data_IF_550543657050
#
_entry.id   IF_550543657050
#
_cell.length_a   1.000
_cell.length_b   1.000
_cell.length_c   1.000
_cell.angle_alpha   90.00
_cell.angle_beta   90.00
_cell.angle_gamma   90.00
#
_symmetry.space_group_name_H-M   'P 1'
#
loop_
_entity.id
_entity.type
_entity.pdbx_description
1 polymer ?
#
# COMPACT_ATOMS: atom_id res chain seq x y z
N UNK A 1 31.61 10.46 -47.40
CA UNK A 1 30.63 8.65 -47.21
C UNK A 1 31.13 9.02 -45.66
N UNK A 2 29.91 9.29 -44.90
CA UNK A 2 29.74 9.44 -43.78
C UNK A 2 28.78 7.97 -43.81
N UNK A 3 29.21 6.73 -42.83
CA UNK A 3 28.50 5.97 -42.68
C UNK A 3 27.39 6.26 -41.15
N UNK A 4 26.30 5.67 -41.29
CA UNK A 4 25.85 6.35 -40.29
C UNK A 4 25.27 5.07 -40.02
N UNK A 5 25.68 4.74 -38.30
CA UNK A 5 25.67 3.54 -37.56
C UNK A 5 24.11 3.68 -36.88
N UNK A 6 23.32 3.48 -37.39
CA UNK A 6 21.96 3.85 -36.60
C UNK A 6 22.26 2.21 -35.69
N UNK A 7 22.67 2.33 -34.64
CA UNK A 7 22.17 1.33 -33.17
C UNK A 7 20.70 1.01 -33.00
N UNK A 8 20.74 0.49 -33.48
CA UNK A 8 18.82 -0.50 -33.13
C UNK A 8 19.40 -1.05 -31.80
N UNK A 9 18.58 -0.36 -30.31
CA UNK A 9 18.78 -0.41 -29.24
C UNK A 9 17.09 -1.68 -29.39
N UNK A 10 17.60 -3.15 -29.65
CA UNK A 10 16.31 -3.91 -29.50
C UNK A 10 16.17 -4.13 -27.95
N UNK A 11 14.64 -3.45 -27.75
CA UNK A 11 14.23 -3.68 -26.10
C UNK A 11 14.30 -5.31 -25.91
N UNK A 12 15.42 -5.57 -24.98
CA UNK A 12 15.34 -7.07 -24.10
C UNK A 12 14.43 -7.13 -23.85
N UNK A 13 13.05 -7.60 -24.26
CA UNK A 13 11.81 -8.26 -22.92
C UNK A 13 12.74 -9.17 -21.80
N UNK A 14 13.01 -8.44 -20.40
CA UNK A 14 13.32 -9.31 -19.64
C UNK A 14 11.88 -10.39 -19.62
N UNK A 15 12.99 -11.82 -19.86
CA UNK A 15 12.34 -13.05 -19.38
C UNK A 15 12.08 -13.33 -18.26
N UNK A 16 11.01 -12.55 -17.29
CA UNK A 16 10.62 -13.00 -16.19
C UNK A 16 11.09 -14.14 -15.23
N UNK A 17 12.23 -13.83 -14.31
CA UNK A 17 12.56 -15.68 -13.79
C UNK A 17 11.28 -16.31 -13.33
N UNK A 18 11.48 -17.53 -13.78
CA UNK A 18 10.32 -18.56 -13.19
C UNK A 18 10.15 -19.19 -11.94
N UNK A 19 9.47 -19.35 -11.29
CA UNK A 19 9.64 -19.37 -9.94
C UNK A 19 9.89 -20.65 -9.76
N UNK A 20 10.87 -21.30 -9.03
CA UNK A 20 10.89 -22.69 -8.36
C UNK A 20 9.62 -23.49 -8.30
N UNK A 21 9.78 -24.84 -8.25
CA UNK A 21 8.52 -25.66 -7.75
C UNK A 21 8.62 -25.62 -6.09
N UNK A 22 9.90 -24.80 -5.04
CA UNK A 22 9.79 -24.88 -4.07
C UNK A 22 8.98 -23.49 -3.46
N UNK A 23 9.27 -22.64 -4.64
CA UNK A 23 8.99 -20.95 -4.22
C UNK A 23 7.48 -20.88 -4.75
N UNK A 24 7.13 -21.55 -5.78
CA UNK A 24 5.44 -21.42 -6.03
C UNK A 24 4.90 -22.07 -4.96
N UNK A 25 5.57 -23.50 -4.31
CA UNK A 25 4.56 -24.12 -3.30
C UNK A 25 4.32 -23.73 -2.19
N UNK A 26 5.92 -22.65 -1.95
CA UNK A 26 5.74 -21.99 -0.53
C UNK A 26 4.75 -20.91 -0.58
N UNK A 27 4.98 -19.64 -1.45
CA UNK A 27 3.91 -19.21 -1.80
C UNK A 27 2.78 -19.26 -1.77
N UNK A 28 2.11 -19.87 -2.45
CA UNK A 28 0.57 -20.84 -2.63
C UNK A 28 0.43 -20.90 -1.28
N UNK A 29 1.17 -21.65 -0.48
CA UNK A 29 0.50 -21.84 1.17
C UNK A 29 0.04 -20.36 2.20
N UNK A 30 1.39 -19.66 1.56
CA UNK A 30 1.66 -18.28 2.23
C UNK A 30 0.15 -17.24 1.92
N UNK A 31 -0.22 -17.53 0.69
CA UNK A 31 -1.36 -16.60 0.35
C UNK A 31 -2.99 -17.86 0.71
N UNK A 32 -2.98 -18.90 0.76
CA UNK A 32 -3.80 -19.56 2.31
C UNK A 32 -3.77 -19.45 3.80
N UNK A 33 -2.94 -19.48 3.32
CA UNK A 33 -2.66 -18.71 5.10
C UNK A 33 -2.93 -17.34 5.57
N UNK A 34 -2.68 -16.30 4.86
CA UNK A 34 -3.28 -15.05 4.60
C UNK A 34 -4.60 -15.26 5.08
N UNK A 35 -5.05 -15.69 3.39
CA UNK A 35 -6.84 -15.80 3.73
C UNK A 35 -7.55 -16.41 4.93
N UNK A 36 -7.13 -17.04 5.27
CA UNK A 36 -7.22 -17.81 6.74
C UNK A 36 -6.98 -17.27 8.31
N UNK A 37 -6.03 -16.24 8.29
CA UNK A 37 -5.55 -15.36 9.37
C UNK A 37 -5.41 -14.50 8.65
N UNK A 38 -6.31 -13.50 8.55
CA UNK A 38 -6.09 -11.84 7.88
C UNK A 38 -4.58 -11.18 9.24
N UNK A 39 -3.95 -10.64 8.33
CA UNK A 39 -2.85 -9.48 9.12
C UNK A 39 -4.01 -8.58 9.53
N UNK A 40 -4.03 -7.84 10.92
CA UNK A 40 -4.80 -6.71 10.99
C UNK A 40 -4.26 -5.57 9.97
N UNK A 41 -5.06 -4.70 9.21
CA UNK A 41 -5.18 -3.30 8.77
C UNK A 41 -4.24 -3.58 7.41
N UNK A 42 -3.98 -4.91 6.95
CA UNK A 42 -3.63 -5.33 5.98
C UNK A 42 -4.21 -6.24 5.14
N UNK A 43 -4.26 -6.02 3.53
CA UNK A 43 -4.59 -6.67 2.80
C UNK A 43 -3.34 -7.15 1.34
N UNK A 44 -3.70 -8.40 1.19
CA UNK A 44 -2.44 -8.63 0.23
C UNK A 44 -2.71 -9.91 -0.88
N UNK A 45 -2.87 -9.72 -2.16
CA UNK A 45 -2.79 -10.59 -3.27
C UNK A 45 -1.93 -10.72 -4.35
N UNK A 46 -1.71 -11.64 -4.75
CA UNK A 46 -0.55 -11.85 -5.71
C UNK A 46 -1.22 -11.80 -7.10
N UNK A 47 -0.35 -11.41 -7.91
CA UNK A 47 -0.87 -11.01 -9.19
C UNK A 47 -1.03 -11.95 -10.30
N UNK A 48 -2.06 -12.03 -10.89
CA UNK A 48 -2.70 -13.33 -11.34
C UNK A 48 -1.91 -14.05 -12.37
N UNK A 49 -1.24 -13.30 -13.18
CA UNK A 49 -0.15 -14.28 -14.25
C UNK A 49 1.20 -14.09 -13.96
N UNK A 50 1.58 -13.47 -12.44
CA UNK A 50 2.86 -13.55 -11.85
C UNK A 50 3.09 -13.83 -10.81
N UNK A 51 3.43 -15.30 -10.12
CA UNK A 51 2.86 -15.12 -8.20
C UNK A 51 4.57 -14.94 -7.63
N UNK A 52 5.47 -14.27 -8.09
CA UNK A 52 6.14 -13.85 -7.41
C UNK A 52 6.30 -12.29 -7.36
N UNK A 53 5.04 -11.66 -7.66
CA UNK A 53 4.64 -10.37 -7.89
C UNK A 53 3.52 -10.14 -7.01
N UNK A 54 3.53 -9.93 -5.94
CA UNK A 54 2.33 -9.42 -4.44
C UNK A 54 2.28 -8.16 -4.65
N UNK A 55 1.41 -7.44 -4.45
CA UNK A 55 0.48 -6.51 -4.31
C UNK A 55 -0.37 -6.34 -2.66
N UNK A 56 0.24 -5.32 -1.94
CA UNK A 56 -0.48 -5.39 -0.43
C UNK A 56 -0.96 -4.09 -0.09
N UNK A 57 -2.05 -3.58 0.23
CA UNK A 57 -2.31 -2.56 1.24
C UNK A 57 -2.42 -2.68 2.54
N UNK A 58 -1.98 -1.31 3.01
CA UNK A 58 -2.26 -1.18 4.34
C UNK A 58 -3.09 -0.17 4.79
N UNK A 59 -4.15 -0.19 5.64
CA UNK A 59 -4.92 0.73 6.20
C UNK A 59 -4.27 1.46 7.60
N UNK A 60 -4.02 3.03 7.08
CA UNK A 60 -3.43 3.39 8.20
C UNK A 60 -4.14 3.62 9.13
N UNK A 61 -3.44 3.05 10.59
CA UNK A 61 -4.05 2.59 11.76
C UNK A 61 -4.64 4.29 12.46
N UNK A 62 -5.60 4.12 13.60
CA UNK A 62 -6.25 4.89 13.97
C UNK A 62 -5.27 5.85 15.19
N UNK A 63 -5.27 6.87 15.16
CA UNK A 63 -4.62 7.42 16.21
C UNK A 63 -2.42 7.79 15.55
N UNK A 64 -2.49 7.81 14.27
CA UNK A 64 -1.11 7.57 13.72
C UNK A 64 -1.37 9.09 12.50
N UNK A 65 -0.41 9.45 12.16
CA UNK A 65 -0.52 10.56 11.17
C UNK A 65 -0.78 9.92 10.09
N UNK A 66 -1.04 8.96 10.03
CA UNK A 66 -1.30 8.03 8.72
C UNK A 66 -2.94 7.41 8.38
N UNK A 67 -3.88 7.34 9.70
CA UNK A 67 -5.07 7.27 10.15
C UNK A 67 -6.12 8.14 8.69
N UNK A 68 -6.83 6.60 8.55
CA UNK A 68 -7.34 6.82 7.23
C UNK A 68 -7.11 6.80 5.81
N UNK A 69 -5.84 6.11 6.07
CA UNK A 69 -5.01 6.51 4.32
C UNK A 69 -5.23 5.51 4.01
N UNK A 70 -4.64 5.07 2.93
CA UNK A 70 -4.92 3.48 2.00
C UNK A 70 -3.67 3.65 1.42
N UNK A 71 -2.38 2.73 1.78
CA UNK A 71 -1.14 2.74 1.11
C UNK A 71 -0.53 1.50 0.15
N UNK A 72 -1.18 1.60 -0.84
CA UNK A 72 -0.80 0.64 -2.22
C UNK A 72 1.00 0.20 -1.85
N UNK A 73 1.55 -0.94 -1.63
CA UNK A 73 3.40 -1.72 -2.02
C UNK A 73 3.05 -2.65 -2.95
N UNK A 74 3.90 -2.92 -2.76
CA UNK A 74 4.57 -4.35 -3.84
C UNK A 74 5.47 -5.31 -3.17
N UNK A 75 5.83 -6.44 -3.37
CA UNK A 75 6.75 -7.43 -3.04
C UNK A 75 6.97 -8.44 -3.89
N UNK A 76 8.40 -8.05 -4.60
CA UNK A 76 8.80 -9.00 -5.50
C UNK A 76 9.82 -10.22 -4.68
N UNK A 77 9.18 -11.28 -5.29
CA UNK A 77 9.67 -12.30 -4.50
C UNK A 77 11.13 -12.74 -5.77
N UNK A 78 11.94 -13.27 -5.23
CA UNK A 78 12.67 -13.99 -6.06
C UNK A 78 12.36 -15.46 -6.29
N UNK A 79 12.88 -16.10 -7.40
CA UNK A 79 13.06 -17.44 -8.09
C UNK A 79 13.15 -18.66 -7.05
N UNK A 80 14.49 -18.01 -6.20
CA UNK A 80 14.43 -18.94 -4.88
C UNK A 80 14.07 -18.81 -3.49
N UNK A 81 13.16 -18.30 -3.56
CA UNK A 81 12.26 -17.46 -2.22
C UNK A 81 11.68 -19.27 -1.51
N UNK A 82 12.07 -19.19 -0.32
CA UNK A 82 12.01 -18.26 0.59
C UNK A 82 13.62 -18.44 1.32
N UNK A 83 14.41 -18.66 0.56
CA UNK A 83 15.99 -18.79 0.71
C UNK A 83 16.52 -17.08 0.91
N UNK A 84 16.02 -16.66 -0.37
CA UNK A 84 16.07 -15.14 -0.52
C UNK A 84 15.36 -14.27 0.03
N UNK A 85 15.37 -13.07 0.94
CA UNK A 85 13.97 -12.21 1.08
C UNK A 85 13.31 -11.82 -0.20
N UNK A 86 12.22 -10.58 -0.04
CA UNK A 86 11.21 -10.32 -1.75
C UNK A 86 12.30 -8.62 -1.31
N UNK A 87 12.19 -8.06 -2.52
CA UNK A 87 12.11 -6.48 -2.28
C UNK A 87 11.04 -6.08 -1.76
N UNK A 88 11.02 -4.70 -1.66
CA UNK A 88 9.93 -4.11 -0.84
C UNK A 88 9.78 -2.87 -1.09
N UNK A 89 8.38 -2.41 -1.84
CA UNK A 89 8.42 -0.82 -2.38
C UNK A 89 7.01 -0.71 -2.22
N UNK A 90 6.57 0.58 -1.86
CA UNK A 90 5.39 1.36 -1.87
C UNK A 90 5.47 2.24 -3.26
N UNK A 91 4.08 2.21 -3.39
CA UNK A 91 3.57 2.48 -4.38
C UNK A 91 2.60 3.85 -4.61
N UNK A 92 2.22 4.10 -3.03
CA UNK A 92 1.25 5.59 -3.08
C UNK A 92 1.98 6.19 -2.02
N UNK A 93 1.87 7.55 -2.68
CA UNK A 93 2.55 8.27 -2.07
C UNK A 93 2.14 8.42 0.18
N UNK A 94 3.30 8.26 0.61
CA UNK A 94 2.33 8.14 2.34
C UNK A 94 3.79 9.15 3.46
N UNK A 95 4.72 9.85 2.73
CA UNK A 95 5.74 10.57 3.51
C UNK A 95 6.79 9.95 4.46
N UNK A 96 6.58 8.92 4.28
CA UNK A 96 7.26 8.30 5.24
C UNK A 96 8.57 6.98 4.43
N UNK A 97 7.82 6.71 3.01
CA UNK A 97 9.17 5.69 2.16
C UNK A 97 8.69 6.78 0.60
N UNK A 98 9.88 6.79 -0.11
CA UNK A 98 10.02 6.70 -1.57
C UNK A 98 9.26 5.74 -2.15
N UNK A 99 8.09 6.50 -3.47
CA UNK A 99 7.22 5.64 -3.93
C UNK A 99 8.30 4.73 -5.16
N UNK A 100 7.71 3.66 -5.36
CA UNK A 100 8.87 3.06 -6.57
C UNK A 100 10.20 2.98 -6.30
N UNK A 101 10.39 3.07 -5.22
CA UNK A 101 11.89 2.70 -4.82
C UNK A 101 11.59 1.26 -3.89
N UNK A 102 13.18 0.71 -3.95
CA UNK A 102 13.49 -0.46 -3.09
C UNK A 102 13.95 0.12 -1.56
N UNK A 103 12.77 -0.46 -0.54
CA UNK A 103 13.23 0.08 1.01
C UNK A 103 14.04 -1.01 1.84
N UNK A 104 15.40 -0.33 2.12
CA UNK A 104 15.99 -0.95 3.26
C UNK A 104 15.48 -0.83 3.85
N UNK A 105 14.90 -2.45 4.57
CA UNK A 105 14.24 -2.85 5.66
C UNK A 105 14.24 -4.15 5.99
N UNK A 106 15.03 -4.72 7.46
CA UNK A 106 15.86 -5.72 7.91
C UNK A 106 15.11 -7.16 7.16
N UNK A 107 13.90 -7.30 6.77
CA UNK A 107 13.15 -8.37 5.60
C UNK A 107 13.43 -8.18 4.63
N UNK A 108 14.12 -6.83 3.92
CA UNK A 108 14.18 -6.91 2.95
C UNK A 108 15.31 -7.72 2.06
N UNK A 109 15.53 -7.51 0.39
CA UNK A 109 16.68 -7.94 -0.07
C UNK A 109 18.23 -6.93 0.10
N UNK A 110 18.08 -6.11 0.65
CA UNK A 110 18.98 -5.45 1.39
C UNK A 110 19.87 -6.06 2.12
N UNK A 111 19.37 -6.72 3.65
CA UNK A 111 19.84 -7.74 4.07
C UNK A 111 19.45 -9.22 4.32
N UNK A 112 20.23 -9.85 3.58
CA UNK A 112 20.08 -11.08 2.99
C UNK A 112 20.57 -12.35 4.35
N UNK A 113 21.75 -11.51 5.13
CA UNK A 113 22.34 -12.11 6.17
C UNK A 113 21.69 -12.14 7.40
N UNK A 114 20.50 -11.09 7.45
CA UNK A 114 19.49 -10.94 8.40
C UNK A 114 18.38 -11.88 8.46
N UNK A 115 17.86 -12.35 7.08
CA UNK A 115 16.54 -12.70 6.57
C UNK A 115 16.97 -14.04 7.21
N UNK A 116 15.34 -14.27 7.65
CA UNK A 116 14.59 -15.88 7.97
C UNK A 116 13.99 -16.01 7.00
N UNK A 117 14.32 -17.59 6.38
CA UNK A 117 13.47 -18.11 5.78
C UNK A 117 12.15 -18.77 6.37
N UNK A 118 11.81 -19.13 7.88
CA UNK A 118 10.53 -19.16 8.14
C UNK A 118 9.85 -17.83 8.25
N UNK A 119 10.47 -16.86 7.95
CA UNK A 119 9.11 -15.77 8.18
C UNK A 119 8.27 -15.58 7.08
N UNK A 120 7.18 -15.27 7.56
CA UNK A 120 5.44 -16.01 6.49
C UNK A 120 5.49 -14.23 5.71
N UNK A 121 4.85 -14.38 5.09
CA UNK A 121 4.45 -13.49 4.04
C UNK A 121 3.62 -11.80 5.12
N UNK A 122 2.91 -12.49 6.12
CA UNK A 122 2.00 -11.60 7.23
C UNK A 122 3.19 -10.86 8.07
N UNK A 123 4.37 -11.78 8.65
CA UNK A 123 5.36 -11.55 9.31
C UNK A 123 5.78 -10.60 8.55
N UNK A 124 6.39 -10.41 6.95
CA UNK A 124 6.86 -9.08 6.23
C UNK A 124 6.32 -7.77 6.17
N UNK A 125 5.02 -8.14 6.13
CA UNK A 125 3.99 -6.84 5.91
C UNK A 125 3.81 -6.07 7.46
N UNK A 126 3.92 -7.04 8.55
CA UNK A 126 3.58 -6.44 9.64
C UNK A 126 4.99 -5.88 10.26
N UNK A 127 6.07 -6.30 9.61
CA UNK A 127 7.38 -5.55 9.59
C UNK A 127 7.62 -4.21 8.59
N UNK A 128 7.09 -3.83 7.77
CA UNK A 128 6.39 -2.63 6.88
C UNK A 128 5.54 -1.88 7.47
N UNK A 129 4.78 -2.37 8.38
CA UNK A 129 3.73 -1.22 8.83
C UNK A 129 4.21 -0.93 10.30
N UNK A 130 5.25 -1.71 10.52
CA UNK A 130 5.94 -1.34 11.56
C UNK A 130 7.33 -0.41 11.59
N UNK A 131 7.72 -0.55 10.73
CA UNK A 131 8.59 0.52 9.68
C UNK A 131 8.08 1.73 9.76
N UNK A 132 6.82 1.56 9.16
CA UNK A 132 5.92 2.93 8.56
C UNK A 132 5.72 3.83 9.80
N UNK A 133 5.75 3.24 10.77
CA UNK A 133 5.17 4.19 12.10
C UNK A 133 6.16 4.23 12.86
N UNK A 134 7.30 3.89 12.78
CA UNK A 134 8.66 4.06 13.09
C UNK A 134 9.42 5.44 12.50
N UNK A 135 10.03 6.45 13.09
CA UNK A 135 11.02 7.03 12.45
C UNK A 135 13.08 7.43 12.30
N UNK A 136 12.55 6.04 12.08
CA UNK A 136 14.62 5.50 11.92
C UNK A 136 14.67 5.66 10.58
N UNK A 137 15.68 6.56 10.28
CA UNK A 137 16.10 6.92 8.92
C UNK A 137 16.74 4.97 8.70
N UNK A 138 16.34 5.54 6.89
CA UNK A 138 16.64 3.75 6.14
C UNK A 138 16.50 4.69 4.51
N UNK A 139 17.69 3.67 4.13
CA UNK A 139 18.05 4.23 2.40
C UNK A 139 15.84 4.01 1.81
N UNK A 140 15.50 4.41 0.77
CA UNK A 140 14.36 4.57 0.80
C UNK A 140 13.35 5.60 1.71
N UNK A 141 13.99 6.39 2.46
CA UNK A 141 12.91 6.77 3.63
C UNK A 141 12.97 7.96 3.46
N UNK A 142 11.98 8.85 4.06
CA UNK A 142 11.43 10.38 3.42
C UNK A 142 11.31 10.55 4.41
N UNK A 143 11.29 12.08 5.09
CA UNK A 143 10.74 12.56 6.15
C UNK A 143 9.91 13.96 6.03
N UNK A 144 8.60 13.93 6.28
CA UNK A 144 7.63 14.54 6.11
C UNK A 144 7.29 14.44 7.59
N UNK A 145 6.63 16.11 7.75
CA UNK A 145 5.96 16.40 8.89
C UNK A 145 4.72 15.69 8.91
N UNK A 146 3.98 15.41 10.27
CA UNK A 146 2.41 14.83 10.02
C UNK A 146 1.47 15.37 9.88
N UNK A 147 1.15 16.77 9.50
CA UNK A 147 0.57 17.69 8.32
C UNK A 147 0.84 16.75 6.89
N UNK A 148 1.88 16.95 6.51
CA UNK A 148 1.98 16.29 5.08
C UNK A 148 1.51 15.03 5.14
N UNK A 149 2.05 14.08 5.74
CA UNK A 149 1.34 12.89 6.00
C UNK A 149 -0.29 12.76 6.14
N UNK A 150 -0.60 13.36 7.01
CA UNK A 150 -2.15 13.55 7.04
C UNK A 150 -2.90 13.59 5.55
N UNK A 151 -2.53 14.65 4.84
CA UNK A 151 -2.66 15.10 4.08
C UNK A 151 -2.15 14.27 2.46
N UNK A 152 -1.49 13.64 2.54
CA UNK A 152 -1.08 12.68 2.03
C UNK A 152 -2.31 11.00 2.09
N UNK A 153 -2.44 10.71 3.42
CA UNK A 153 -3.49 10.09 4.04
C UNK A 153 -4.65 9.99 2.80
N UNK A 154 -5.01 11.65 3.21
CA UNK A 154 -6.67 12.06 2.35
C UNK A 154 -6.55 11.58 1.15
N UNK A 155 -5.24 12.10 0.50
CA UNK A 155 -5.21 11.83 -1.21
C UNK A 155 -5.24 10.46 -1.82
N UNK A 156 -5.01 9.62 -0.39
CA UNK A 156 -3.86 8.05 -0.77
C UNK A 156 -5.64 7.16 -1.75
N UNK A 157 -6.51 7.05 -1.34
CA UNK A 157 -7.10 6.53 -1.91
C UNK A 157 -8.12 6.93 -3.38
N UNK A 158 -7.89 8.52 -3.78
CA UNK A 158 -8.44 9.17 -4.92
C UNK A 158 -6.90 8.63 -5.75
N UNK A 159 -5.90 8.15 -5.00
CA UNK A 159 -4.61 8.16 -5.60
C UNK A 159 -4.44 6.81 -6.18
N UNK A 160 -5.16 5.78 -5.60
CA UNK A 160 -4.72 4.00 -5.68
C UNK A 160 -5.56 3.95 -6.67
N UNK A 161 -7.04 4.51 -6.80
CA UNK A 161 -8.52 4.39 -7.83
C UNK A 161 -7.85 4.59 -8.79
N UNK A 162 -7.07 5.57 -9.67
CA UNK A 162 -6.29 5.63 -10.63
C UNK A 162 -5.83 4.43 -11.30
N UNK A 163 -5.13 3.51 -10.49
CA UNK A 163 -4.28 2.71 -11.55
C UNK A 163 -5.34 1.43 -11.37
N UNK A 164 -4.93 1.03 -12.64
CA UNK A 164 -5.89 -0.23 -13.18
C UNK A 164 -5.68 -1.27 -11.93
N UNK A 165 -4.79 -1.97 -12.20
CA UNK A 165 -4.59 -2.81 -11.67
C UNK A 165 -4.90 -3.06 -9.81
N UNK A 166 -4.81 -1.57 -9.09
CA UNK A 166 -4.91 -1.54 -7.93
C UNK A 166 -6.89 -1.85 -7.98
N UNK A 167 -7.61 -1.53 -8.57
CA UNK A 167 -9.15 -2.03 -9.08
C UNK A 167 -9.29 -3.15 -9.43
N UNK A 168 -8.19 -3.95 -10.34
CA UNK A 168 -8.49 -5.19 -10.09
C UNK A 168 -8.09 -6.55 -9.15
N UNK A 169 -7.23 -6.12 -8.25
CA UNK A 169 -6.64 -6.44 -7.05
C UNK A 169 -7.54 -6.23 -6.00
N UNK A 170 -8.02 -5.36 -5.52
CA UNK A 170 -8.53 -4.52 -4.69
C UNK A 170 -9.87 -4.07 -4.77
N UNK A 171 -10.75 -4.71 -5.43
CA UNK A 171 -12.23 -4.29 -5.81
C UNK A 171 -12.52 -3.78 -4.44
N UNK A 172 -12.92 -4.23 -3.60
CA UNK A 172 -13.60 -3.87 -1.92
C UNK A 172 -13.22 -2.95 -1.24
N UNK A 173 -11.89 -2.44 -1.48
CA UNK A 173 -11.47 -1.45 -1.22
C UNK A 173 -11.34 -0.35 -2.09
N UNK A 174 -11.99 -0.30 -3.31
CA UNK A 174 -12.38 0.77 -4.27
C UNK A 174 -13.78 1.50 -3.98
N UNK A 175 -13.87 1.94 -2.82
CA UNK A 175 -15.35 2.05 -2.00
C UNK A 175 -15.94 3.13 -3.60
N UNK A 176 -16.96 3.16 -3.22
CA UNK A 176 -17.65 5.03 -4.11
C UNK A 176 -17.19 5.62 -3.44
N UNK A 177 -16.66 6.91 -4.09
CA UNK A 177 -17.45 8.12 -3.35
C UNK A 177 -18.80 8.65 -2.60
N UNK A 178 -18.51 8.40 -1.11
CA UNK A 178 -20.17 8.91 -0.70
C UNK A 178 -19.94 10.66 -1.17
N UNK A 179 -20.76 10.70 -2.46
CA UNK A 179 -20.98 12.02 -2.84
C UNK A 179 -22.10 13.25 -1.21
N UNK A 180 -20.39 13.74 -1.06
CA UNK A 180 -20.79 14.52 -0.01
C UNK A 180 -21.96 15.06 -0.02
N UNK A 181 -23.26 14.22 1.38
CA UNK A 181 -24.11 14.64 1.67
C UNK A 181 -24.44 16.09 2.00
N UNK A 182 -24.85 17.04 0.99
CA UNK A 182 -24.92 18.52 1.02
C UNK A 182 -26.14 18.82 2.84
N UNK A 183 -25.31 18.99 3.72
CA UNK A 183 -25.59 19.20 4.96
C UNK A 183 -26.20 20.57 4.67
N UNK A 184 -26.92 21.19 3.75
CA UNK A 184 -27.84 22.30 3.85
C UNK A 184 -29.54 22.46 4.54
N UNK A 185 -29.56 21.93 5.61
CA UNK A 185 -30.62 21.85 6.33
C UNK A 185 -30.84 22.94 7.46
N UNK A 186 -30.69 24.19 7.36
CA UNK A 186 -30.48 25.36 8.16
C UNK A 186 -32.34 24.89 8.46
N UNK A 187 -32.60 24.97 9.84
CA UNK A 187 -34.32 25.22 10.23
C UNK A 187 -34.01 26.40 10.02
N UNK A 188 -35.12 26.79 9.05
CA UNK A 188 -36.20 28.48 8.92
C UNK A 188 -36.52 28.66 10.16
N UNK A 189 -36.40 29.84 10.64
CA UNK A 189 -37.26 30.98 11.74
C UNK A 189 -38.77 30.49 11.69
N UNK A 190 -39.61 30.06 12.53
CA UNK A 190 -40.75 30.30 12.42
C UNK A 190 -40.87 31.01 13.87
N UNK A 191 -41.40 32.43 13.32
CA UNK A 191 -41.93 33.23 14.89
C UNK A 191 -43.54 32.86 14.81
N UNK A 192 -44.05 33.17 16.09
CA UNK A 192 -45.36 33.04 16.48
C UNK A 192 -45.82 34.28 18.05
N UNK A 193 -45.67 35.08 17.84
CA UNK A 193 -46.38 35.98 18.92
C UNK A 193 -47.34 35.26 19.64
N UNK A 194 -47.59 35.75 20.69
CA UNK A 194 -48.46 35.68 21.17
C UNK A 194 -48.76 36.74 23.14
N UNK A 195 -49.63 38.08 22.80
CA UNK A 195 -49.81 38.65 23.87
C UNK A 195 -50.79 37.84 25.21
N UNK A 196 -51.27 38.45 25.97
CA UNK A 196 -51.60 38.13 26.92
C UNK A 196 -51.10 37.98 28.59
N UNK A 197 -50.88 39.09 28.88
CA UNK A 197 -51.85 39.44 29.58
C UNK A 197 -52.41 39.78 31.27
N UNK A 198 -52.02 40.83 31.95
CA UNK A 198 -52.12 40.88 33.49
C UNK A 198 -52.22 39.79 35.22
N UNK A 199 -52.19 40.53 35.68
CA UNK A 199 -52.71 40.57 37.22
C UNK A 199 -51.96 39.70 38.29
N UNK A 200 -51.73 40.80 39.28
CA UNK A 200 -51.84 40.34 40.50
C UNK A 200 -50.85 41.07 41.51
#
# INVERSE_FOLDING_TARGET
>A
PAHSDTQRHRAQGEEQPMASKPCLLRLQKEYQRLNKEPVPNISAEPRPNNILEWHFVINGPASTPYAGGQYHGKLLFPSDYPYKPPAIMMLTPNGRFNTNTRLCLSMSDFHPESWVPAWSVGTILNGVLSFMLESTPTVGSVEKSTAERQQLARASHAFNRKTALFRELFPDLVAPEEEGGDASGAPADGGGGGEGDEGG
#
